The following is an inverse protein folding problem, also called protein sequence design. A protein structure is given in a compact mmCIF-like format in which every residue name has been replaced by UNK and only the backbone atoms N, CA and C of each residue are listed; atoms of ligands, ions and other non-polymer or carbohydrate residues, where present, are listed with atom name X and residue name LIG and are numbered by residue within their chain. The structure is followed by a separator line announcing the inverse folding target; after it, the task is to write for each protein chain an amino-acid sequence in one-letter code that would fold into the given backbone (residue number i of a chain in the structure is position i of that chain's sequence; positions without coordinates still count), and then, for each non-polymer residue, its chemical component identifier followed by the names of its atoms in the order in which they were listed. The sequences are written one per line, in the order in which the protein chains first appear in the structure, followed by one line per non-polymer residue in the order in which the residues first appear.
data_IF_318306590556
#
_entry.id   IF_318306590556
#
_cell.length_a   1.000
_cell.length_b   1.000
_cell.length_c   1.000
_cell.angle_alpha   90.00
_cell.angle_beta   90.00
_cell.angle_gamma   90.00
#
_symmetry.space_group_name_H-M   'P 1'
#
loop_
_entity.id
_entity.type
_entity.pdbx_description
1 polymer ?
#
# COMPACT_ATOMS: atom_id res chain seq x y z
N UNK A 1 -8.97 -48.20 -7.85
CA UNK A 1 -9.96 -46.77 -7.76
C UNK A 1 -8.50 -46.09 -6.85
N UNK A 2 -8.17 -45.19 -7.17
CA UNK A 2 -6.81 -44.18 -7.02
C UNK A 2 -7.40 -43.22 -6.46
N UNK A 3 -7.88 -42.76 -5.24
CA UNK A 3 -8.34 -41.45 -4.74
C UNK A 3 -7.02 -40.67 -4.81
N UNK A 4 -7.33 -39.54 -5.58
CA UNK A 4 -6.45 -38.43 -6.00
C UNK A 4 -6.57 -37.20 -4.73
N UNK A 5 -5.47 -37.04 -4.21
CA UNK A 5 -4.90 -35.76 -3.35
C UNK A 5 -5.96 -35.03 -2.95
N UNK A 6 -6.65 -35.04 -1.83
CA UNK A 6 -7.29 -34.17 -1.66
C UNK A 6 -6.82 -32.81 -1.62
N UNK A 7 -6.92 -31.85 -2.39
CA UNK A 7 -6.89 -30.23 -2.61
C UNK A 7 -7.08 -29.98 -0.59
N UNK A 8 -5.68 -29.54 -0.25
CA UNK A 8 -5.86 -28.84 0.71
C UNK A 8 -6.47 -27.61 0.64
N UNK A 9 -7.67 -26.91 0.92
CA UNK A 9 -8.36 -25.89 0.92
C UNK A 9 -7.21 -24.91 0.92
N UNK A 10 -6.97 -23.78 0.07
CA UNK A 10 -6.37 -23.10 0.00
C UNK A 10 -7.01 -22.16 1.04
N UNK A 11 -6.77 -21.94 2.24
CA UNK A 11 -7.18 -21.10 3.13
C UNK A 11 -7.40 -19.64 2.21
N UNK A 12 -8.73 -19.17 2.38
CA UNK A 12 -9.32 -17.55 1.32
C UNK A 12 -7.66 -17.12 2.17
N UNK A 13 -7.13 -16.62 1.53
CA UNK A 13 -5.79 -15.67 2.33
C UNK A 13 -6.49 -13.93 1.72
N UNK A 14 -7.07 -13.62 2.32
CA UNK A 14 -6.92 -11.88 2.24
C UNK A 14 -6.02 -11.02 2.36
N UNK A 15 -6.37 -10.12 1.06
CA UNK A 15 -4.85 -8.99 1.57
C UNK A 15 -4.84 -8.46 2.55
N UNK A 16 -3.54 -8.88 3.00
CA UNK A 16 -2.48 -7.94 4.38
C UNK A 16 -2.99 -6.71 4.32
N UNK A 17 -3.36 -5.72 5.18
CA UNK A 17 -3.23 -4.59 5.23
C UNK A 17 -1.79 -3.92 4.53
N UNK A 18 -0.70 -4.52 5.18
CA UNK A 18 0.50 -4.07 4.92
C UNK A 18 1.12 -4.38 3.64
N UNK A 19 0.55 -5.33 2.63
CA UNK A 19 0.87 -5.51 1.23
C UNK A 19 0.15 -4.45 0.16
N UNK A 20 -0.72 -4.52 1.15
CA UNK A 20 -1.67 -3.05 0.41
C UNK A 20 -0.79 -1.57 0.41
N UNK A 21 -0.87 -1.31 1.75
CA UNK A 21 0.36 -0.09 1.87
C UNK A 21 1.77 -0.27 0.96
N UNK A 22 2.05 -1.52 1.21
CA UNK A 22 3.49 -1.23 0.48
C UNK A 22 3.02 -1.26 -0.99
N UNK A 23 2.21 -1.81 -2.25
CA UNK A 23 1.30 -1.71 -3.53
C UNK A 23 1.54 -0.30 -3.43
N UNK A 24 1.02 0.25 -2.59
CA UNK A 24 0.31 1.97 -3.26
C UNK A 24 1.23 2.81 -2.92
N UNK A 25 2.36 2.93 -2.57
CA UNK A 25 3.41 3.12 -2.29
C UNK A 25 3.96 3.04 -3.81
N UNK A 26 4.65 1.87 -4.14
CA UNK A 26 5.29 1.71 -5.33
C UNK A 26 4.66 2.34 -6.59
N UNK A 27 3.01 2.20 -7.04
CA UNK A 27 2.60 2.44 -7.60
C UNK A 27 2.36 4.08 -7.51
N UNK A 28 2.36 4.55 -6.59
CA UNK A 28 2.53 6.24 -6.25
C UNK A 28 3.73 6.26 -6.93
N UNK A 29 4.53 5.91 -6.68
CA UNK A 29 6.33 6.24 -6.96
C UNK A 29 7.00 5.70 -8.09
N UNK A 30 6.04 4.64 -9.27
CA UNK A 30 5.91 4.74 -10.34
C UNK A 30 5.66 5.63 -10.97
N UNK A 31 4.06 5.91 -10.64
CA UNK A 31 3.16 7.01 -11.07
C UNK A 31 4.01 8.10 -11.59
N UNK A 32 4.87 8.82 -10.38
CA UNK A 32 5.50 10.09 -9.92
C UNK A 32 6.89 10.01 -11.44
N UNK A 33 7.48 9.03 -11.08
CA UNK A 33 8.89 8.73 -12.16
C UNK A 33 8.43 8.84 -13.68
N UNK A 34 6.57 7.97 -13.89
CA UNK A 34 6.28 7.92 -15.34
C UNK A 34 6.04 9.20 -15.73
N UNK A 35 5.51 10.20 -14.87
CA UNK A 35 4.95 11.16 -15.10
C UNK A 35 6.08 12.71 -15.35
N UNK A 36 7.20 12.22 -14.63
CA UNK A 36 8.32 13.51 -14.12
C UNK A 36 8.72 12.95 -16.04
N UNK A 37 9.02 11.70 -16.11
CA UNK A 37 9.49 11.36 -17.71
C UNK A 37 9.27 12.14 -18.48
N UNK A 38 7.40 12.00 -18.87
CA UNK A 38 6.68 12.39 -19.85
C UNK A 38 6.70 13.98 -20.02
N UNK A 39 6.68 14.84 -18.30
CA UNK A 39 6.76 16.51 -18.41
C UNK A 39 8.22 17.03 -18.90
N UNK A 40 9.47 15.85 -18.31
CA UNK A 40 10.75 16.46 -18.99
C UNK A 40 10.73 16.29 -20.71
N UNK A 41 10.64 15.24 -20.86
CA UNK A 41 10.66 14.69 -22.48
C UNK A 41 9.68 15.82 -23.46
N UNK A 42 8.31 16.61 -22.76
CA UNK A 42 7.37 17.47 -23.82
C UNK A 42 7.87 18.87 -23.62
N UNK A 43 8.59 18.78 -22.41
CA UNK A 43 8.74 20.49 -22.26
C UNK A 43 10.22 20.20 -23.19
N UNK A 44 11.02 19.33 -23.09
CA UNK A 44 12.45 19.60 -24.15
C UNK A 44 12.39 19.52 -25.58
N UNK A 45 11.07 19.03 -25.90
CA UNK A 45 10.32 19.22 -27.79
C UNK A 45 10.57 20.37 -27.76
N UNK A 46 9.64 21.21 -26.67
CA UNK A 46 9.16 22.21 -27.39
C UNK A 46 10.26 23.79 -26.46
N UNK A 47 11.32 23.13 -25.71
CA UNK A 47 12.52 23.93 -25.67
C UNK A 47 11.75 24.62 -24.35
N UNK A 48 10.86 24.31 -23.59
CA UNK A 48 10.62 25.02 -22.32
C UNK A 48 10.83 25.11 -21.39
N UNK A 49 12.00 25.91 -21.18
CA UNK A 49 13.03 25.84 -19.79
C UNK A 49 11.88 25.97 -18.49
N UNK A 50 11.12 27.21 -19.09
CA UNK A 50 9.56 27.54 -17.82
C UNK A 50 8.90 26.20 -17.08
N UNK A 51 8.69 25.61 -17.82
CA UNK A 51 7.71 24.18 -16.90
C UNK A 51 8.70 23.17 -16.71
N UNK A 52 9.48 23.16 -16.97
CA UNK A 52 10.79 22.60 -16.68
C UNK A 52 11.32 23.24 -14.94
N UNK A 53 11.60 24.58 -14.95
CA UNK A 53 11.99 25.63 -13.79
C UNK A 53 10.87 25.00 -12.63
N UNK A 54 9.57 25.67 -12.89
CA UNK A 54 8.11 25.16 -12.15
C UNK A 54 8.41 24.14 -11.98
N UNK A 55 8.18 22.72 -13.01
CA UNK A 55 8.26 21.37 -12.58
C UNK A 55 9.30 20.94 -11.02
N UNK A 56 10.40 21.38 -11.36
CA UNK A 56 11.07 21.72 -10.43
C UNK A 56 11.22 21.89 -9.00
N UNK A 57 10.40 22.89 -8.50
CA UNK A 57 10.39 23.60 -7.64
C UNK A 57 9.22 22.76 -7.48
N UNK A 58 8.17 22.72 -7.84
CA UNK A 58 7.01 22.14 -7.18
C UNK A 58 7.21 20.29 -6.80
N UNK A 59 8.19 19.50 -7.22
CA UNK A 59 9.03 18.48 -7.24
C UNK A 59 9.79 18.93 -5.88
N UNK A 60 10.66 19.72 -5.62
CA UNK A 60 11.79 20.00 -4.68
C UNK A 60 10.28 20.34 -3.18
N UNK A 61 9.04 20.77 -3.59
CA UNK A 61 8.25 21.29 -2.46
C UNK A 61 7.40 20.11 -2.22
N UNK A 62 7.17 19.34 -2.85
CA UNK A 62 6.36 17.89 -2.75
C UNK A 62 6.99 16.84 -1.83
N UNK A 63 8.35 16.52 -2.18
CA UNK A 63 9.33 16.20 -1.65
C UNK A 63 9.93 16.77 0.01
N UNK A 64 9.65 17.93 0.15
CA UNK A 64 10.02 18.46 1.33
C UNK A 64 8.33 17.76 2.31
N UNK A 65 7.42 18.09 1.96
CA UNK A 65 6.07 18.16 2.19
C UNK A 65 6.30 16.67 2.92
N UNK A 66 6.01 16.09 1.67
CA UNK A 66 5.90 14.42 1.83
C UNK A 66 7.01 13.72 3.05
N UNK A 67 8.27 14.47 3.08
CA UNK A 67 9.34 13.98 3.90
C UNK A 67 8.31 13.98 5.04
N UNK A 68 7.90 15.46 5.34
CA UNK A 68 7.66 15.83 7.32
C UNK A 68 6.24 15.45 7.20
N UNK A 69 5.53 15.06 6.06
CA UNK A 69 4.01 14.10 6.38
C UNK A 69 4.39 12.43 6.71
N UNK A 70 5.50 12.17 6.30
CA UNK A 70 6.18 10.96 6.06
C UNK A 70 6.52 10.46 7.76
N UNK A 71 6.62 11.62 8.52
CA UNK A 71 7.49 11.28 9.77
C UNK A 71 6.87 10.02 10.61
N UNK A 72 7.77 9.68 11.63
CA UNK A 72 7.16 7.84 12.50
C UNK A 72 6.10 8.52 13.18
N UNK A 73 5.86 9.39 13.97
CA UNK A 73 4.63 10.41 14.95
C UNK A 73 3.93 9.81 13.98
N UNK A 74 3.75 11.02 12.66
CA UNK A 74 2.28 10.91 11.62
C UNK A 74 2.02 9.62 11.36
N UNK A 75 2.87 9.03 10.74
CA UNK A 75 2.59 7.64 10.33
C UNK A 75 2.02 6.56 11.11
N UNK A 76 2.33 6.88 12.70
CA UNK A 76 1.57 5.83 13.55
C UNK A 76 0.33 6.59 13.68
N UNK A 77 0.21 7.78 13.70
CA UNK A 77 -1.27 8.44 14.06
C UNK A 77 -2.22 8.04 12.70
N UNK A 78 -1.56 8.32 11.42
CA UNK A 78 -2.67 8.11 10.44
C UNK A 78 -2.92 6.59 9.85
N UNK A 79 -2.28 5.59 10.59
CA UNK A 79 -2.90 4.19 11.03
C UNK A 79 -3.74 3.95 12.23
N UNK A 80 -3.33 4.74 13.30
CA UNK A 80 -4.31 4.25 14.50
C UNK A 80 -5.55 4.46 14.21
N UNK A 81 -6.37 5.22 14.06
CA UNK A 81 -7.86 5.30 14.12
C UNK A 81 -8.52 4.01 13.17
N UNK A 82 -7.95 3.60 11.64
CA UNK A 82 -8.55 3.02 10.81
C UNK A 82 -8.16 1.67 11.54
N UNK A 83 -7.15 1.27 12.56
CA UNK A 83 -6.52 -0.01 13.20
C UNK A 83 -7.80 -0.54 14.31
N UNK A 84 -8.11 0.84 14.83
CA UNK A 84 -8.80 1.01 16.01
C UNK A 84 -10.14 0.25 15.83
N UNK A 85 -10.83 0.90 14.72
CA UNK A 85 -11.92 0.71 14.06
C UNK A 85 -12.52 -0.94 13.22
N UNK A 86 -11.28 -1.76 12.91
CA UNK A 86 -11.02 -2.75 12.59
C UNK A 86 -11.61 -3.34 13.49
N UNK A 87 -13.00 -4.47 12.65
CA UNK A 87 -13.82 -5.46 13.25
C UNK A 87 -12.96 -6.72 13.27
N UNK A 88 -13.50 -7.22 14.35
CA UNK A 88 -12.96 -8.94 15.07
C UNK A 88 -13.77 -9.76 14.59
N UNK A 89 -12.68 -10.98 13.51
CA UNK A 89 -13.10 -11.95 13.05
C UNK A 89 -12.19 -13.21 12.43
N UNK A 90 -13.32 -14.17 12.89
CA UNK A 90 -12.03 -15.43 12.99
C UNK A 90 -12.47 -15.97 11.34
N UNK A 91 -13.39 -15.38 10.61
CA UNK A 91 -13.28 -15.77 8.73
C UNK A 91 -13.06 -14.43 7.89
N UNK A 92 -12.03 -14.89 6.88
CA UNK A 92 -11.93 -13.85 5.95
C UNK A 92 -12.13 -14.29 4.62
N UNK A 93 -12.64 -13.20 3.73
CA UNK A 93 -13.09 -13.19 2.45
C UNK A 93 -12.95 -14.30 1.70
N UNK A 94 -13.93 -15.09 0.59
CA UNK A 94 -13.28 -15.68 0.21
C UNK A 94 -13.17 -15.31 -1.44
N UNK A 95 -12.95 -13.73 -1.25
CA UNK A 95 -12.49 -12.72 -2.90
C UNK A 95 -10.77 -12.87 -3.36
N UNK A 96 -10.60 -12.87 -3.97
CA UNK A 96 -9.18 -12.93 -4.44
C UNK A 96 -8.48 -11.93 -4.08
N UNK A 97 -7.45 -12.02 -3.62
CA UNK A 97 -6.40 -10.71 -3.11
C UNK A 97 -6.29 -9.91 -4.08
N UNK A 98 -6.22 -10.35 -5.90
CA UNK A 98 -6.24 -9.08 -6.65
C UNK A 98 -7.08 -8.24 -7.03
N UNK A 99 -8.42 -8.96 -6.96
CA UNK A 99 -9.67 -8.07 -7.15
C UNK A 99 -9.92 -7.30 -5.85
N UNK A 100 -9.34 -7.74 -4.68
CA UNK A 100 -9.39 -6.50 -3.24
C UNK A 100 -8.12 -4.76 -3.76
N UNK A 101 -7.32 -5.90 -4.18
CA UNK A 101 -5.94 -4.82 -4.53
C UNK A 101 -6.78 -3.85 -5.73
N UNK A 102 -7.20 -4.33 -6.66
CA UNK A 102 -7.28 -3.60 -8.16
C UNK A 102 -8.99 -2.56 -7.57
N UNK A 103 -9.87 -3.83 -6.86
CA UNK A 103 -10.80 -2.22 -6.37
C UNK A 103 -10.50 -1.16 -5.52
N UNK A 104 -9.37 -1.00 -5.33
CA UNK A 104 -8.87 -0.14 -4.07
C UNK A 104 -7.89 0.45 -4.64
N UNK A 105 -7.18 0.47 -5.76
CA UNK A 105 -5.94 0.97 -6.58
C UNK A 105 -5.98 1.45 -7.73
N UNK A 106 -7.46 1.10 -8.38
CA UNK A 106 -7.58 1.71 -9.95
C UNK A 106 -8.01 3.16 -9.54
N UNK A 107 -8.03 3.77 -8.78
CA UNK A 107 -8.34 5.20 -9.34
C UNK A 107 -6.72 6.38 -9.26
N UNK A 108 -5.65 5.35 -9.20
CA UNK A 108 -4.32 5.45 -8.78
C UNK A 108 -3.89 5.18 -10.55
N UNK A 109 -4.32 4.10 -10.86
CA UNK A 109 -4.05 3.95 -12.51
C UNK A 109 -4.63 4.45 -13.41
N UNK A 110 -5.97 5.48 -13.16
CA UNK A 110 -6.99 6.08 -13.83
C UNK A 110 -6.29 7.35 -13.80
N UNK A 111 -5.81 7.68 -12.74
CA UNK A 111 -4.86 9.15 -12.55
C UNK A 111 -4.51 9.43 -13.34
N UNK A 112 -2.94 8.20 -13.12
CA UNK A 112 -1.76 8.24 -14.27
C UNK A 112 -2.44 8.05 -15.37
N UNK A 113 -3.50 7.63 -15.84
CA UNK A 113 -3.55 7.50 -17.58
C UNK A 113 -4.00 8.70 -17.94
N UNK A 114 -4.61 9.68 -17.32
CA UNK A 114 -5.40 10.71 -17.52
C UNK A 114 -4.40 11.56 -17.57
N UNK A 115 -3.53 12.00 -16.40
CA UNK A 115 -2.73 13.12 -16.22
C UNK A 115 -1.05 12.52 -17.29
N UNK A 116 -0.94 11.04 -17.65
CA UNK A 116 -0.32 10.68 -18.55
C UNK A 116 -0.51 11.40 -20.23
N UNK A 117 -1.84 10.78 -20.56
CA UNK A 117 -2.06 11.36 -21.71
C UNK A 117 -2.72 13.00 -21.71
N UNK A 118 -3.10 13.46 -20.86
CA UNK A 118 -2.92 15.04 -20.86
C UNK A 118 -1.71 15.58 -21.22
N UNK A 119 -0.98 15.08 -20.29
CA UNK A 119 0.78 15.50 -20.22
C UNK A 119 1.59 15.12 -21.28
N UNK A 120 1.04 14.89 -23.01
CA UNK A 120 1.71 14.81 -24.10
C UNK A 120 1.03 16.22 -24.35
N UNK A 121 -0.05 16.96 -24.30
CA UNK A 121 -0.41 17.54 -25.16
C UNK A 121 -0.50 19.12 -23.58
N UNK A 122 -0.03 18.85 -22.60
CA UNK A 122 -0.45 19.59 -21.47
C UNK A 122 0.78 19.59 -20.26
N UNK A 123 2.35 19.74 -20.77
CA UNK A 123 3.36 19.39 -19.77
C UNK A 123 3.01 19.58 -18.20
N UNK A 124 2.24 20.58 -17.96
CA UNK A 124 1.95 21.28 -16.52
C UNK A 124 1.50 20.02 -15.97
N UNK A 125 0.38 19.40 -16.87
CA UNK A 125 -0.73 18.79 -15.92
C UNK A 125 0.23 16.95 -15.35
N UNK A 126 0.70 16.75 -16.35
CA UNK A 126 1.92 15.82 -15.86
C UNK A 126 2.94 16.61 -14.93
N UNK A 127 3.51 17.47 -14.95
CA UNK A 127 4.42 17.97 -13.68
C UNK A 127 3.65 18.04 -11.94
N UNK A 128 2.75 18.83 -11.92
CA UNK A 128 1.45 18.49 -11.31
C UNK A 128 1.62 17.54 -10.62
N UNK A 129 0.71 16.45 -11.23
CA UNK A 129 0.38 15.14 -11.01
C UNK A 129 1.09 14.04 -10.31
N UNK A 130 2.83 14.72 -10.94
CA UNK A 130 4.07 14.07 -10.82
C UNK A 130 4.38 14.19 -9.26
N UNK A 131 4.47 15.68 -8.90
CA UNK A 131 4.31 16.07 -7.61
C UNK A 131 3.15 15.44 -6.60
N UNK A 132 2.13 15.45 -7.10
CA UNK A 132 0.96 14.63 -6.06
C UNK A 132 1.10 13.56 -5.68
N UNK A 133 1.94 12.48 -7.02
CA UNK A 133 2.44 11.03 -6.52
C UNK A 133 3.64 11.13 -5.56
N UNK A 134 4.77 11.55 -5.97
CA UNK A 134 5.53 12.08 -5.03
C UNK A 134 5.32 11.99 -3.81
N UNK A 135 4.25 13.02 -3.42
CA UNK A 135 4.41 13.26 -1.90
C UNK A 135 3.58 12.00 -1.27
N UNK A 136 2.83 11.68 -2.30
CA UNK A 136 1.59 10.39 -1.28
C UNK A 136 2.90 9.33 -1.04
N UNK A 137 3.66 8.96 -1.79
CA UNK A 137 4.79 7.76 -1.83
C UNK A 137 5.61 7.95 -0.93
N UNK A 138 6.11 9.27 -0.26
CA UNK A 138 6.79 9.52 0.46
C UNK A 138 6.41 9.82 1.80
N UNK A 139 4.67 10.68 1.72
CA UNK A 139 3.66 10.92 2.95
C UNK A 139 3.43 8.87 3.64
N UNK A 140 2.96 8.05 2.77
CA UNK A 140 3.46 6.78 3.05
C UNK A 140 4.30 6.06 3.12
N UNK A 141 5.38 6.01 3.04
CA UNK A 141 6.51 4.88 2.88
C UNK A 141 6.49 4.34 4.61
N UNK A 142 6.22 5.26 5.43
CA UNK A 142 6.44 4.32 6.90
C UNK A 142 5.32 3.92 7.45
N UNK A 143 4.21 3.95 6.84
CA UNK A 143 2.91 3.50 7.25
C UNK A 143 3.39 1.99 7.33
N UNK A 144 3.45 1.43 6.33
CA UNK A 144 3.56 -0.09 6.67
C UNK A 144 4.52 -0.36 7.49
N UNK A 145 5.55 -0.17 8.20
CA UNK A 145 6.56 -0.25 9.28
C UNK A 145 5.74 -0.07 10.21
N UNK A 146 5.26 0.86 10.41
CA UNK A 146 4.06 1.49 11.49
C UNK A 146 3.09 0.17 11.89
N UNK A 147 2.27 -0.36 10.74
CA UNK A 147 1.27 -1.47 10.70
C UNK A 147 2.00 -2.33 11.55
N UNK A 148 3.39 -2.93 10.78
CA UNK A 148 4.05 -4.22 11.29
C UNK A 148 4.52 -4.22 13.04
N UNK A 149 4.76 -2.65 13.19
CA UNK A 149 4.77 -2.89 14.91
C UNK A 149 3.54 -2.65 15.70
N UNK A 150 2.91 -2.54 14.92
CA UNK A 150 1.35 -2.30 16.12
C UNK A 150 1.15 -4.32 15.73
N UNK A 151 1.18 -4.74 14.99
CA UNK A 151 1.04 -6.10 14.58
C UNK A 151 1.65 -6.86 15.78
N UNK A 152 2.89 -6.94 15.87
CA UNK A 152 3.87 -7.59 16.34
C UNK A 152 3.47 -6.88 18.11
N UNK A 153 2.97 -5.59 18.39
CA UNK A 153 2.67 -5.26 19.67
C UNK A 153 1.38 -6.25 19.92
N UNK A 154 0.49 -6.22 19.62
CA UNK A 154 -0.78 -6.31 19.60
C UNK A 154 -1.16 -8.30 19.39
N UNK A 155 0.05 -8.68 18.76
CA UNK A 155 0.08 -10.52 18.06
C UNK A 155 -1.49 -10.15 17.52
N UNK A 156 -1.72 -9.58 16.87
CA UNK A 156 -2.93 -9.56 15.48
C UNK A 156 -2.33 -9.61 14.06
N UNK A 157 -3.28 -9.53 13.54
CA UNK A 157 -2.83 -9.46 12.06
C UNK A 157 -4.37 -8.53 11.30
N UNK A 158 -3.96 -7.67 10.27
CA UNK A 158 -5.11 -6.72 9.53
C UNK A 158 -5.48 -7.10 8.06
N UNK A 159 -6.18 -7.55 8.06
CA UNK A 159 -6.53 -7.46 6.54
C UNK A 159 -7.47 -6.61 6.12
N UNK A 160 -7.35 -6.52 4.67
CA UNK A 160 -8.59 -5.23 4.32
C UNK A 160 -9.75 -6.57 3.68
N UNK A 161 -10.92 -5.85 3.85
CA UNK A 161 -12.50 -6.22 3.67
C UNK A 161 -12.56 -5.93 2.40
N UNK A 162 -13.23 -6.81 1.30
CA UNK A 162 -13.41 -6.29 -0.10
C UNK A 162 -14.58 -5.17 0.25
N UNK A 163 -14.00 -3.98 -1.44
CA UNK A 163 -14.72 -3.22 -1.16
C UNK A 163 -14.21 -2.40 -1.95
N UNK A 164 -14.93 -0.90 -2.67
CA UNK A 164 -14.64 -0.13 -3.61
C UNK A 164 -13.41 1.20 -3.02
N UNK A 165 -12.51 1.51 -3.61
CA UNK A 165 -11.91 2.77 -3.37
C UNK A 165 -12.97 4.40 -2.81
N UNK A 166 -14.06 4.01 -3.27
CA UNK A 166 -14.65 5.16 -2.90
C UNK A 166 -15.36 5.39 -1.79
N UNK A 167 -15.32 3.76 -1.19
CA UNK A 167 -15.94 3.45 -0.35
C UNK A 167 -14.77 3.72 1.18
N UNK A 168 -14.51 3.62 2.57
CA UNK A 168 -14.06 4.13 3.62
C UNK A 168 -13.47 2.44 3.57
N UNK A 169 -12.41 2.72 3.86
CA UNK A 169 -11.36 1.29 3.86
C UNK A 169 -12.03 0.45 5.55
N UNK A 170 -11.96 -0.70 4.93
CA UNK A 170 -12.73 -1.34 6.34
C UNK A 170 -11.99 -2.31 6.40
N UNK A 171 -10.98 -2.47 7.99
CA UNK A 171 -9.98 -3.71 8.35
C UNK A 171 -10.71 -4.60 9.03
N UNK A 172 -9.87 -5.61 8.81
CA UNK A 172 -10.62 -6.88 9.87
C UNK A 172 -9.25 -7.37 10.24
N UNK A 173 -9.70 -7.70 12.02
CA UNK A 173 -8.18 -7.95 12.69
C UNK A 173 -8.90 -9.31 13.48
N UNK A 174 -7.87 -10.58 12.41
CA UNK A 174 -7.82 -11.45 12.86
C UNK A 174 -6.84 -11.69 14.34
N UNK A 175 -7.08 -12.37 15.10
CA UNK A 175 -5.84 -12.94 16.45
C UNK A 175 -5.08 -13.60 15.71
N UNK A 176 -3.40 -13.31 16.01
CA UNK A 176 -2.36 -13.95 14.91
C UNK A 176 -2.40 -15.72 15.80
N UNK A 177 -2.28 -16.21 14.83
CA UNK A 177 -2.12 -18.03 14.98
C UNK A 177 -0.96 -17.24 15.42
N UNK A 178 -0.08 -17.49 16.64
CA UNK A 178 1.35 -16.97 17.17
C UNK A 178 1.75 -17.95 16.50
N UNK A 179 2.81 -17.74 15.35
CA UNK A 179 3.69 -18.41 15.03
C UNK A 179 4.50 -19.06 16.36
N UNK A 180 4.34 -20.32 16.33
CA UNK A 180 4.87 -21.24 17.62
C UNK A 180 6.37 -20.80 17.60
N UNK A 181 6.66 -19.21 18.06
CA UNK A 181 8.11 -19.41 18.63
C UNK A 181 8.29 -20.73 20.29
N UNK A 182 8.38 -21.12 19.13
CA UNK A 182 9.22 -22.46 20.27
C UNK A 182 10.44 -22.12 19.85
N UNK A 183 10.94 -22.06 21.09
CA UNK A 183 12.51 -20.72 20.75
C UNK A 183 13.52 -22.51 20.40
N UNK A 184 14.61 -21.46 19.72
CA UNK A 184 15.24 -22.87 18.67
C UNK A 184 16.10 -23.27 20.48
N UNK A 185 16.19 -24.74 20.50
CA UNK A 185 16.25 -25.31 21.98
C UNK A 185 15.24 -25.95 22.78
N UNK A 186 14.29 -25.41 22.84
CA UNK A 186 13.11 -26.32 23.67
C UNK A 186 12.78 -27.60 23.48
N UNK A 187 12.87 -28.29 24.14
CA UNK A 187 12.67 -30.07 24.11
C UNK A 187 11.49 -29.95 23.96
N UNK A 188 10.49 -31.01 23.11
CA UNK A 188 9.05 -31.59 23.25
C UNK A 188 8.89 -32.13 24.75
N UNK A 189 7.50 -31.51 25.11
CA UNK A 189 7.33 -31.95 26.64
C UNK A 189 7.59 -33.39 26.54
N UNK A 190 7.90 -34.34 27.70
CA UNK A 190 7.83 -35.89 27.61
C UNK A 190 6.08 -36.15 27.76
N UNK A 191 6.39 -37.10 26.89
CA UNK A 191 4.66 -38.46 26.46
C UNK A 191 3.67 -38.21 28.22
N UNK A 192 2.53 -38.35 28.32
CA UNK A 192 2.09 -38.64 29.16
C UNK A 192 2.49 -39.74 29.71
N UNK A 193 3.08 -40.15 31.12
CA UNK A 193 3.07 -41.58 31.45
C UNK A 193 1.91 -42.16 31.48
N UNK A 194 1.86 -43.23 30.93
CA UNK A 194 0.73 -44.73 30.72
C UNK A 194 0.27 -45.29 32.16
#
# INVERSE_FOLDING_TARGET
MAGGPARAGRIAEGVPFTDLLRVTVLLAAGEATALAAITVLAAARDDDTTTLAVAAAWWTAAVAIGFYLGRPARATNGVREPLAAARTTTSLSPESPERIALGRLWPIGVSALLAGGLGIFWPGVAAIAAGYALLVALAWRRREAAVIAIEERDGVRFYVEPGSALRPLELVRTPGLGRDRTPPGHPPPPPPAA
#
